data_IF_183078069492
#
_entry.id   IF_183078069492
#
_cell.length_a   1.000
_cell.length_b   1.000
_cell.length_c   1.000
_cell.angle_alpha   90.00
_cell.angle_beta   90.00
_cell.angle_gamma   90.00
#
_symmetry.space_group_name_H-M   'P 1'
#
loop_
_entity.id
_entity.type
_entity.pdbx_description
1 polymer ?
#
# COMPACT_ATOMS: atom_id res chain seq x y z
N UNK A 1 4.58 2.12 26.49
CA UNK A 1 4.70 2.39 25.06
C UNK A 1 4.43 1.05 24.26
N UNK A 2 2.97 0.96 23.50
CA UNK A 2 3.61 -0.43 22.42
C UNK A 2 4.02 0.03 21.34
N UNK A 3 4.91 -0.85 21.62
CA UNK A 3 5.75 -1.06 19.76
C UNK A 3 4.97 -1.93 18.68
N UNK A 4 3.59 -1.06 18.45
CA UNK A 4 3.18 -1.33 17.30
C UNK A 4 4.26 -1.24 15.60
N UNK A 5 4.90 -2.49 16.03
CA UNK A 5 6.00 -2.60 14.81
C UNK A 5 5.05 -3.11 13.59
N UNK A 6 5.00 -2.49 12.48
CA UNK A 6 4.11 -2.36 11.35
C UNK A 6 4.92 -3.42 11.10
N UNK A 7 4.70 -5.06 11.57
CA UNK A 7 5.29 -6.08 10.87
C UNK A 7 4.64 -6.57 9.55
N UNK A 8 3.37 -6.64 9.53
CA UNK A 8 2.97 -6.76 8.45
C UNK A 8 3.67 -6.75 7.27
N UNK A 9 3.99 -5.36 6.63
CA UNK A 9 4.80 -5.29 5.32
C UNK A 9 6.38 -5.50 5.54
N UNK A 10 6.78 -5.26 6.68
CA UNK A 10 8.18 -6.56 6.55
C UNK A 10 8.14 -8.14 6.43
N UNK A 11 6.52 -8.86 6.47
CA UNK A 11 6.75 -10.08 5.81
C UNK A 11 6.26 -10.33 4.25
N UNK A 12 5.90 -9.30 3.68
CA UNK A 12 5.79 -9.10 2.30
C UNK A 12 7.14 -9.06 1.61
N UNK A 13 7.35 -9.98 0.91
CA UNK A 13 8.81 -9.90 0.14
C UNK A 13 8.59 -8.97 -0.80
N UNK A 14 9.87 -7.98 -1.36
CA UNK A 14 9.60 -7.14 -2.21
C UNK A 14 9.89 -7.34 -3.71
N UNK A 15 10.34 -8.38 -3.63
CA UNK A 15 10.60 -9.00 -5.21
C UNK A 15 9.05 -9.64 -5.29
N UNK A 16 8.31 -10.42 -4.93
CA UNK A 16 7.22 -11.09 -4.52
C UNK A 16 5.75 -9.91 -5.13
N UNK A 17 6.17 -8.53 -4.29
CA UNK A 17 5.21 -7.61 -4.35
C UNK A 17 5.74 -6.80 -6.14
N UNK A 18 6.76 -6.73 -6.47
CA UNK A 18 6.97 -6.56 -7.78
C UNK A 18 6.59 -8.06 -9.33
N UNK A 19 6.91 -9.04 -8.50
CA UNK A 19 6.19 -9.83 -9.52
C UNK A 19 4.80 -10.08 -10.25
N UNK A 20 3.99 -9.74 -8.78
CA UNK A 20 2.43 -9.54 -8.51
C UNK A 20 2.48 -8.10 -9.42
N UNK A 21 2.73 -7.05 -9.40
CA UNK A 21 2.35 -6.04 -10.43
C UNK A 21 2.56 -6.19 -11.41
N UNK A 22 3.85 -6.91 -11.90
CA UNK A 22 4.07 -7.22 -13.49
C UNK A 22 2.78 -7.98 -13.80
N UNK A 23 2.35 -9.17 -13.26
CA UNK A 23 1.19 -9.65 -13.51
C UNK A 23 -0.32 -9.25 -14.07
N UNK A 24 -0.36 -7.88 -13.17
CA UNK A 24 -1.52 -7.40 -12.71
C UNK A 24 -1.26 -6.06 -13.97
N UNK A 25 -0.46 -5.78 -14.39
CA UNK A 25 -0.24 -4.52 -15.43
C UNK A 25 -0.02 -3.17 -14.60
N UNK A 26 0.42 -3.63 -13.01
CA UNK A 26 0.27 -2.26 -12.44
C UNK A 26 1.71 -1.38 -12.70
N UNK A 27 1.95 -0.26 -13.35
CA UNK A 27 2.57 0.75 -13.35
C UNK A 27 2.23 1.59 -12.20
N UNK A 28 3.16 1.86 -11.62
CA UNK A 28 3.57 2.65 -10.05
C UNK A 28 3.79 4.45 -10.59
N UNK A 29 4.07 4.71 -12.16
CA UNK A 29 4.10 6.24 -12.31
C UNK A 29 2.39 6.51 -12.79
N UNK A 30 1.55 5.17 -12.88
CA UNK A 30 0.33 5.62 -13.03
C UNK A 30 -0.45 5.96 -11.90
N UNK A 31 0.22 5.12 -11.13
CA UNK A 31 -1.03 5.32 -9.94
C UNK A 31 -0.34 6.03 -8.57
N UNK A 32 0.78 6.37 -8.62
CA UNK A 32 1.38 7.38 -7.68
C UNK A 32 1.56 8.75 -8.10
N UNK A 33 0.66 9.69 -7.02
CA UNK A 33 0.87 10.94 -7.02
C UNK A 33 2.12 11.53 -7.25
N UNK A 34 2.72 12.14 -8.08
CA UNK A 34 4.36 13.09 -7.83
C UNK A 34 3.99 13.64 -6.96
N UNK A 35 5.08 13.57 -5.69
CA UNK A 35 4.91 14.34 -4.58
C UNK A 35 5.53 15.64 -5.21
N UNK A 36 5.46 17.00 -5.12
CA UNK A 36 5.45 17.72 -6.28
C UNK A 36 7.46 17.91 -5.33
N UNK A 37 7.84 17.59 -4.13
CA UNK A 37 9.61 17.43 -3.55
C UNK A 37 10.12 16.61 -4.10
N UNK A 38 10.04 15.97 -5.33
CA UNK A 38 10.88 14.75 -5.71
C UNK A 38 11.45 15.34 -7.21
N UNK A 39 12.24 15.76 -7.30
CA UNK A 39 12.97 16.09 -8.56
C UNK A 39 13.25 14.56 -9.63
N UNK A 40 14.05 15.11 -10.62
CA UNK A 40 14.51 14.48 -11.38
C UNK A 40 15.41 13.19 -10.65
N UNK A 41 14.82 12.19 -11.21
CA UNK A 41 15.55 10.48 -10.87
C UNK A 41 15.07 10.29 -9.17
N UNK A 42 14.48 10.70 -8.29
CA UNK A 42 13.98 10.28 -7.38
C UNK A 42 13.00 8.91 -7.58
N UNK A 43 13.84 7.87 -7.40
CA UNK A 43 13.53 6.57 -7.63
C UNK A 43 12.69 5.99 -6.02
N UNK A 44 12.32 7.22 -5.12
CA UNK A 44 11.66 7.17 -4.30
C UNK A 44 10.40 6.07 -4.14
N UNK A 45 9.63 6.21 -4.99
CA UNK A 45 8.25 5.79 -4.73
C UNK A 45 8.16 4.24 -6.02
N UNK A 46 9.13 4.15 -6.11
CA UNK A 46 9.88 2.38 -6.70
C UNK A 46 10.84 1.83 -6.14
N UNK A 47 11.17 2.80 -4.72
CA UNK A 47 12.06 1.77 -3.64
C UNK A 47 11.07 1.68 -1.97
N UNK A 48 10.13 2.74 -1.92
CA UNK A 48 9.34 2.21 -0.64
C UNK A 48 8.50 1.36 -0.54
N UNK A 49 9.21 0.23 -0.39
CA UNK A 49 7.95 -1.03 0.29
C UNK A 49 6.64 -0.87 0.22
N UNK A 50 6.56 0.32 1.29
CA UNK A 50 5.20 -0.10 1.88
C UNK A 50 4.04 1.02 0.90
N UNK A 51 4.78 2.02 0.51
CA UNK A 51 3.84 2.44 -0.77
C UNK A 51 3.85 2.46 -1.60
N UNK A 52 5.17 1.67 -2.39
CA UNK A 52 4.58 0.49 -3.52
C UNK A 52 3.24 -0.75 -3.43
N UNK A 53 3.44 -1.17 -2.35
CA UNK A 53 2.29 -2.50 -1.89
C UNK A 53 1.26 -1.71 -1.86
N UNK A 54 1.13 -0.64 -0.57
CA UNK A 54 -0.23 0.06 -0.75
C UNK A 54 -1.30 0.78 -1.92
N UNK A 55 -0.46 1.39 -3.05
CA UNK A 55 -0.84 1.13 -4.51
C UNK A 55 -0.88 0.27 -5.20
N UNK A 56 -0.48 -0.84 -5.20
CA UNK A 56 -0.70 -2.24 -5.68
C UNK A 56 -2.19 -3.11 -5.14
N UNK A 57 -1.95 -2.95 -4.02
CA UNK A 57 -3.44 -3.24 -3.52
C UNK A 57 -4.71 -2.79 -3.67
N UNK A 58 -4.59 -1.55 -4.04
CA UNK A 58 -5.90 -0.78 -4.38
C UNK A 58 -5.79 -0.74 -5.81
N UNK A 59 -5.00 -1.12 -7.17
CA UNK A 59 -5.05 -1.33 -8.26
C UNK A 59 -5.52 -2.91 -8.18
N UNK A 60 -5.27 -3.74 -7.82
CA UNK A 60 -5.68 -4.95 -7.52
C UNK A 60 -7.23 -5.12 -7.21
N UNK A 61 -7.68 -4.66 -5.95
CA UNK A 61 -8.84 -4.29 -5.55
C UNK A 61 -9.67 -3.40 -6.62
N UNK A 62 -9.18 -2.24 -7.52
CA UNK A 62 -10.11 -2.21 -8.83
C UNK A 62 -10.14 -2.84 -9.54
N UNK A 63 -9.35 -4.06 -10.05
CA UNK A 63 -9.15 -4.75 -11.05
C UNK A 63 -10.24 -5.78 -10.39
N UNK A 64 -10.69 -6.64 -8.99
CA UNK A 64 -11.44 -7.13 -9.46
C UNK A 64 -12.42 -6.70 -8.85
N UNK A 65 -13.16 -5.23 -8.64
CA UNK A 65 -14.56 -4.15 -8.76
C UNK A 65 -15.19 -4.61 -10.66
N UNK A 66 -13.92 -4.05 -11.63
CA UNK A 66 -14.16 -3.88 -12.63
C UNK A 66 -14.24 -4.89 -13.75
N UNK A 67 -13.05 -5.99 -13.54
CA UNK A 67 -12.26 -7.60 -14.04
C UNK A 67 -12.39 -7.89 -13.45
N UNK A 68 -13.07 -9.00 -12.79
CA UNK A 68 -12.53 -10.04 -11.85
C UNK A 68 -11.57 -11.33 -12.59
N UNK A 69 -12.42 -11.59 -13.49
CA UNK A 69 -11.66 -12.75 -14.46
C UNK A 69 -10.64 -12.57 -14.89
N UNK A 70 -9.90 -11.18 -14.86
CA UNK A 70 -8.58 -11.23 -15.61
C UNK A 70 -7.66 -10.91 -14.34
N UNK A 71 -8.06 -10.76 -13.27
CA UNK A 71 -6.98 -11.16 -11.92
C UNK A 71 -6.84 -12.33 -11.72
N UNK A 72 -5.22 -12.85 -11.86
CA UNK A 72 -4.75 -13.60 -11.32
C UNK A 72 -4.91 -14.24 -10.33
N UNK A 73 -4.90 -15.59 -9.96
CA UNK A 73 -5.47 -16.28 -8.51
C UNK A 73 -4.00 -15.76 -7.74
N UNK A 74 -3.06 -16.09 -8.03
CA UNK A 74 -1.84 -15.48 -7.49
C UNK A 74 -1.95 -13.99 -7.30
N UNK A 75 -2.78 -13.36 -7.78
CA UNK A 75 -2.71 -11.95 -7.42
C UNK A 75 -3.53 -11.79 -6.07
N UNK A 76 -4.59 -12.49 -6.27
CA UNK A 76 -5.59 -12.62 -5.17
C UNK A 76 -5.31 -13.40 -3.87
N UNK A 77 -4.47 -14.40 -4.02
CA UNK A 77 -4.08 -14.58 -2.51
C UNK A 77 -2.74 -13.73 -2.14
N UNK A 78 -2.16 -13.38 -2.81
CA UNK A 78 -1.21 -12.20 -2.12
C UNK A 78 -2.01 -11.24 -1.97
N UNK A 79 -2.70 -10.49 -2.11
CA UNK A 79 -4.29 -9.51 -1.98
C UNK A 79 -4.69 -10.19 -0.44
N UNK A 80 -4.96 -11.44 -0.31
CA UNK A 80 -5.32 -11.60 1.34
C UNK A 80 -4.85 -11.04 2.30
N UNK A 81 -2.84 -11.92 1.76
CA UNK A 81 -1.62 -11.64 3.08
C UNK A 81 -1.40 -10.05 2.68
N UNK A 82 -1.48 -9.28 1.65
CA UNK A 82 -1.15 -8.31 1.67
C UNK A 82 -2.24 -6.82 2.45
N UNK A 83 -3.34 -7.28 2.64
CA UNK A 83 -4.81 -6.92 3.26
C UNK A 83 -4.55 -7.13 4.37
N UNK A 84 -3.96 -7.48 5.07
CA UNK A 84 -3.87 -7.43 6.72
C UNK A 84 -2.74 -6.97 7.23
N UNK A 85 -1.63 -6.80 6.25
CA UNK A 85 -0.66 -6.12 6.51
C UNK A 85 -0.81 -4.54 6.28
N UNK A 86 -1.53 -4.20 5.24
CA UNK A 86 -2.08 -2.92 5.28
C UNK A 86 -3.12 -2.69 6.38
N UNK A 87 -4.34 -3.81 7.07
CA UNK A 87 -5.04 -2.69 8.05
C UNK A 87 -4.27 -2.87 9.28
N UNK A 88 -2.88 -3.60 9.52
CA UNK A 88 -2.30 -3.77 10.39
C UNK A 88 -1.62 -1.88 10.43
N UNK A 89 -1.16 -1.83 9.51
CA UNK A 89 0.02 -0.44 9.17
C UNK A 89 -1.67 1.36 9.54
N UNK A 90 -2.84 0.49 9.04
CA UNK A 90 -3.75 1.68 9.20
C UNK A 90 -4.14 2.11 10.51
N UNK A 91 -4.05 1.20 11.24
CA UNK A 91 -4.56 0.74 13.12
C UNK A 91 -3.11 1.22 13.71
N UNK A 92 -2.00 1.21 13.24
CA UNK A 92 -0.76 2.42 12.90
C UNK A 92 -1.05 3.79 13.35
N UNK A 93 -1.10 3.73 12.15
CA UNK A 93 -0.99 5.40 11.65
C UNK A 93 -2.08 6.18 12.16
N UNK A 94 -3.44 5.25 12.25
CA UNK A 94 -4.64 5.93 13.54
C UNK A 94 -3.92 6.30 14.78
N UNK A 95 -3.89 5.30 15.28
CA UNK A 95 -3.13 5.24 16.77
C UNK A 95 -1.82 6.52 17.07
N UNK A 96 -0.71 7.03 15.76
CA UNK A 96 -0.44 7.95 15.58
C UNK A 96 -0.67 9.44 15.04
N UNK A 97 -1.77 9.22 14.48
CA UNK A 97 -2.68 10.67 13.95
C UNK A 97 -2.61 11.24 15.87
N UNK A 98 -2.39 12.46 15.76
CA UNK A 98 -2.56 13.11 17.03
C UNK A 98 -4.31 13.29 16.56
N UNK A 99 -4.93 12.76 17.96
CA UNK A 99 -6.00 13.51 18.28
C UNK A 99 -6.74 15.07 18.67
N UNK A 100 -6.71 15.77 17.70
CA UNK A 100 -7.04 17.53 17.09
C UNK A 100 -8.28 17.05 18.42
N UNK A 101 -7.99 17.37 19.84
CA UNK A 101 -9.46 17.60 20.52
C UNK A 101 -9.35 18.33 20.21
N UNK A 102 -11.21 18.77 19.77
CA UNK A 102 -11.60 19.82 19.39
C UNK A 102 -11.51 20.43 20.67
N UNK A 103 -11.17 21.32 20.99
CA UNK A 103 -11.31 22.44 22.40
C UNK A 103 -12.90 22.73 21.78
N UNK A 104 -13.63 22.26 22.23
CA UNK A 104 -14.97 22.87 22.71
C UNK A 104 -14.37 24.02 23.69
N UNK A 105 -14.59 25.61 23.09
CA UNK A 105 -15.04 26.48 23.56
C UNK A 105 -16.14 26.80 23.77
N UNK A 106 -16.59 27.22 24.68
CA UNK A 106 -18.02 27.88 24.95
C UNK A 106 -18.50 29.12 24.19
#
# INVERSE_FOLDING_TARGET
>A
MVQIKARGFARLDFDEIKRVAAMTGFDIYVHARKKKSCGPGCDYLVQDKRYFALLLIRHIEQMLQERAGDVPQQARDWLGAAAVAASEYADIERAMRPTVRRAHED
#
